data_IF_230309274916
#
_entry.id   IF_230309274916
#
_cell.length_a   1.000
_cell.length_b   1.000
_cell.length_c   1.000
_cell.angle_alpha   90.00
_cell.angle_beta   90.00
_cell.angle_gamma   90.00
#
_symmetry.space_group_name_H-M   'P 1'
#
loop_
_entity.id
_entity.type
_entity.pdbx_description
1 polymer ?
#
# COMPACT_ATOMS: atom_id res chain seq x y z
N UNK A 1 38.40 -0.57 8.33
CA UNK A 1 36.81 -0.35 8.19
C UNK A 1 36.70 1.23 8.44
N UNK A 2 36.83 2.03 8.57
CA UNK A 2 36.38 3.30 8.81
C UNK A 2 36.98 3.89 7.33
N UNK A 3 37.63 3.88 6.48
CA UNK A 3 38.12 4.24 5.08
C UNK A 3 37.68 4.23 4.45
N UNK A 4 36.95 3.33 4.49
CA UNK A 4 35.97 1.94 3.27
C UNK A 4 34.89 2.81 3.31
N UNK A 5 34.24 2.84 4.46
CA UNK A 5 32.79 4.00 4.94
C UNK A 5 32.88 5.50 4.46
N UNK A 6 33.93 5.90 4.62
CA UNK A 6 34.23 7.35 4.15
C UNK A 6 34.12 7.41 2.50
N UNK A 7 35.00 6.42 2.16
CA UNK A 7 35.14 6.49 0.60
C UNK A 7 33.40 6.29 -0.10
N UNK A 8 32.56 5.27 0.25
CA UNK A 8 31.45 5.19 0.11
C UNK A 8 30.72 6.20 -0.23
N UNK A 9 30.92 6.89 1.45
CA UNK A 9 29.88 8.28 1.38
C UNK A 9 30.34 9.63 0.52
N UNK A 10 31.78 9.60 0.51
CA UNK A 10 31.96 10.61 -0.78
C UNK A 10 31.79 10.73 -2.27
N UNK A 11 31.68 9.02 -2.27
CA UNK A 11 30.86 8.79 -3.62
C UNK A 11 29.90 9.19 -3.93
N UNK A 12 28.54 8.33 -2.34
CA UNK A 12 27.53 9.13 -2.75
C UNK A 12 27.20 10.96 -2.74
N UNK A 13 27.83 11.10 -2.00
CA UNK A 13 27.94 12.75 -1.96
C UNK A 13 28.09 13.30 -3.77
N UNK A 14 29.51 12.66 -4.02
CA UNK A 14 29.57 13.36 -5.71
C UNK A 14 28.72 12.49 -6.39
N UNK A 15 27.80 11.53 -6.66
CA UNK A 15 26.19 11.36 -7.42
C UNK A 15 25.36 12.32 -7.05
N UNK A 16 24.69 13.08 -5.54
CA UNK A 16 24.01 13.43 -5.73
C UNK A 16 24.35 15.24 -6.34
N UNK A 17 25.16 15.78 -6.16
CA UNK A 17 25.43 16.71 -6.62
C UNK A 17 25.26 16.41 -8.43
N UNK A 18 26.07 15.91 -8.74
CA UNK A 18 25.92 15.34 -10.00
C UNK A 18 24.45 15.09 -10.60
N UNK A 19 23.69 14.36 -9.76
CA UNK A 19 22.39 14.21 -10.38
C UNK A 19 21.34 15.76 -9.93
N UNK A 20 21.90 16.59 -9.58
CA UNK A 20 21.02 18.05 -9.26
C UNK A 20 21.54 18.73 -10.22
N UNK A 21 23.12 18.54 -10.78
CA UNK A 21 23.49 19.23 -11.54
C UNK A 21 22.88 19.13 -13.14
N UNK A 22 22.65 17.81 -13.01
CA UNK A 22 21.89 17.33 -14.40
C UNK A 22 20.51 17.94 -14.50
N UNK A 23 20.04 18.09 -13.29
CA UNK A 23 18.10 18.20 -13.68
C UNK A 23 18.27 19.60 -13.83
N UNK A 24 19.52 20.54 -13.34
CA UNK A 24 19.28 22.21 -13.53
C UNK A 24 19.32 22.00 -15.22
N UNK A 25 20.56 21.20 -15.55
CA UNK A 25 20.62 21.24 -17.51
C UNK A 25 19.59 20.65 -17.83
N UNK A 26 18.88 20.01 -17.70
CA UNK A 26 17.50 19.51 -18.12
C UNK A 26 16.73 20.11 -18.34
N UNK A 27 16.54 21.30 -17.22
CA UNK A 27 15.12 22.29 -17.20
C UNK A 27 15.56 23.24 -17.67
N UNK A 28 16.85 23.75 -18.26
CA UNK A 28 17.56 25.04 -18.92
C UNK A 28 17.74 24.32 -20.83
N UNK A 29 17.30 23.03 -20.96
CA UNK A 29 17.46 22.91 -22.56
C UNK A 29 18.46 22.52 -22.34
N UNK A 30 19.79 22.20 -21.71
CA UNK A 30 21.49 22.33 -21.93
C UNK A 30 21.68 20.86 -22.31
N UNK A 31 21.02 19.81 -21.70
CA UNK A 31 20.64 18.21 -21.68
C UNK A 31 19.24 17.95 -22.13
N UNK A 32 19.85 16.60 -22.64
CA UNK A 32 18.67 15.38 -22.94
C UNK A 32 18.18 15.09 -21.92
N UNK A 33 16.68 15.15 -21.57
CA UNK A 33 16.05 14.32 -20.07
C UNK A 33 15.14 13.22 -21.64
N UNK A 34 15.76 12.16 -20.37
CA UNK A 34 14.74 11.26 -21.47
C UNK A 34 13.02 11.28 -20.83
N UNK A 35 12.42 10.82 -21.57
CA UNK A 35 10.97 11.14 -20.92
C UNK A 35 10.11 9.96 -21.65
N UNK A 36 9.74 9.03 -20.19
CA UNK A 36 9.23 7.40 -20.30
C UNK A 36 7.29 7.82 -19.77
N UNK A 37 6.82 8.97 -20.50
CA UNK A 37 5.07 8.64 -20.62
C UNK A 37 4.98 7.37 -20.36
N UNK A 38 5.40 6.61 -20.67
CA UNK A 38 4.31 5.27 -20.14
C UNK A 38 4.54 4.60 -18.64
N UNK A 39 5.97 5.27 -18.48
CA UNK A 39 6.49 4.81 -17.01
C UNK A 39 5.66 5.63 -16.18
N UNK A 40 5.42 6.60 -16.70
CA UNK A 40 4.96 7.91 -15.60
C UNK A 40 3.23 7.62 -15.53
N UNK A 41 2.75 7.10 -16.50
CA UNK A 41 0.91 7.25 -16.31
C UNK A 41 1.24 5.97 -15.44
N UNK A 42 2.18 4.33 -15.49
CA UNK A 42 2.18 3.83 -14.50
C UNK A 42 2.29 4.26 -13.17
N UNK A 43 3.17 4.93 -12.84
CA UNK A 43 3.53 5.75 -11.56
C UNK A 43 1.98 6.10 -10.95
N UNK A 44 1.41 6.97 -12.24
CA UNK A 44 0.34 7.56 -11.93
C UNK A 44 -0.84 6.30 -11.05
N UNK A 45 -1.26 5.55 -11.86
CA UNK A 45 -1.94 4.25 -10.98
C UNK A 45 -1.43 3.52 -10.42
N UNK A 46 0.36 3.36 -10.19
CA UNK A 46 0.56 3.17 -8.71
C UNK A 46 0.23 4.02 -7.54
N UNK A 47 0.42 5.04 -7.90
CA UNK A 47 0.34 6.28 -6.35
C UNK A 47 -1.55 6.36 -6.39
N UNK A 48 -2.04 6.24 -7.19
CA UNK A 48 -3.49 6.31 -7.17
C UNK A 48 -3.99 5.24 -6.05
N UNK A 49 -3.43 3.86 -6.61
CA UNK A 49 -3.66 2.59 -6.07
C UNK A 49 -3.52 2.50 -4.77
N UNK A 50 -2.65 2.92 -4.10
CA UNK A 50 -2.03 3.37 -2.71
C UNK A 50 -2.73 4.05 -1.73
N UNK A 51 -2.82 4.88 -2.49
CA UNK A 51 -4.08 6.09 -1.76
C UNK A 51 -5.60 5.49 -1.87
N UNK A 52 -5.73 4.83 -2.76
CA UNK A 52 -7.50 4.55 -2.12
C UNK A 52 -7.35 3.20 -1.88
N UNK A 53 -6.52 2.35 -1.48
CA UNK A 53 -6.33 0.69 -0.84
C UNK A 53 -6.21 1.67 1.07
N UNK A 54 -5.49 2.88 0.85
CA UNK A 54 -5.40 3.69 2.31
C UNK A 54 -6.51 3.57 2.69
N UNK A 55 -7.20 4.05 1.89
CA UNK A 55 -8.70 5.03 2.46
C UNK A 55 -9.17 3.70 2.06
N UNK A 56 -9.72 2.69 1.39
CA UNK A 56 -10.50 1.58 1.86
C UNK A 56 -9.87 1.27 3.37
N UNK A 57 -8.67 0.89 3.48
CA UNK A 57 -8.16 0.43 4.90
C UNK A 57 -8.80 0.99 5.80
N UNK A 58 -8.61 2.68 5.73
CA UNK A 58 -8.87 3.55 7.22
C UNK A 58 -10.46 3.43 7.02
N UNK A 59 -11.58 3.20 6.00
CA UNK A 59 -13.25 3.43 6.12
C UNK A 59 -13.58 1.95 6.73
N UNK A 60 -13.01 0.64 6.67
CA UNK A 60 -13.16 -0.16 7.40
C UNK A 60 -12.25 -0.24 8.93
N UNK A 61 -11.45 0.30 9.22
CA UNK A 61 -11.07 0.33 10.31
C UNK A 61 -12.03 1.37 11.35
N UNK A 62 -13.05 2.14 10.94
CA UNK A 62 -13.74 3.06 10.93
C UNK A 62 -14.95 2.42 11.25
N UNK A 63 -15.41 1.23 9.95
CA UNK A 63 -16.71 0.33 10.15
C UNK A 63 -16.42 -0.97 11.28
N UNK A 64 -15.49 -1.26 11.67
CA UNK A 64 -15.01 -2.30 12.66
C UNK A 64 -15.27 -1.32 13.72
N UNK A 65 -14.67 0.03 14.65
CA UNK A 65 -15.00 0.25 15.37
C UNK A 65 -16.12 1.06 15.79
N UNK A 66 -17.18 1.06 14.41
CA UNK A 66 -18.91 1.13 14.63
C UNK A 66 -19.36 -0.23 15.13
N UNK A 67 -18.88 -0.94 14.65
CA UNK A 67 -19.66 -2.35 14.74
C UNK A 67 -19.22 -2.69 16.80
N UNK A 68 -18.18 -2.01 16.89
CA UNK A 68 -17.86 -2.59 18.65
C UNK A 68 -18.75 -1.46 19.29
N UNK A 69 -18.90 0.05 18.75
CA UNK A 69 -19.85 0.60 19.56
C UNK A 69 -21.18 0.07 19.33
N UNK A 70 -21.93 -0.16 18.32
CA UNK A 70 -22.92 -0.57 18.19
C UNK A 70 -23.52 -1.76 19.48
N UNK A 71 -22.55 -2.91 19.25
CA UNK A 71 -22.20 -3.82 20.74
C UNK A 71 -22.93 -3.54 21.79
N UNK A 72 -21.50 -2.80 22.36
CA UNK A 72 -21.57 -1.54 23.52
C UNK A 72 -22.94 -1.09 24.00
N UNK A 73 -23.73 -0.39 22.91
CA UNK A 73 -24.83 0.22 22.70
C UNK A 73 -25.92 -0.72 22.88
N UNK A 74 -25.99 -2.02 22.38
CA UNK A 74 -26.83 -3.15 22.37
C UNK A 74 -26.70 -4.48 23.85
N UNK A 75 -25.25 -4.15 24.71
CA UNK A 75 -25.44 -4.33 26.06
C UNK A 75 -26.10 -3.28 26.87
N UNK A 76 -25.59 -2.24 26.70
CA UNK A 76 -26.30 -1.61 28.02
C UNK A 76 -27.71 -0.58 27.51
N UNK A 77 -28.30 -1.17 26.29
CA UNK A 77 -29.78 -1.42 26.26
C UNK A 77 -30.18 -2.26 26.74
N UNK A 78 -29.89 -3.41 26.74
CA UNK A 78 -30.31 -5.26 27.08
C UNK A 78 -30.26 -5.05 28.85
N UNK A 79 -28.84 -4.38 29.81
CA UNK A 79 -28.59 -4.53 30.94
C UNK A 79 -29.79 -3.16 31.30
N UNK A 80 -30.51 -2.08 30.81
CA UNK A 80 -31.27 -1.65 31.19
C UNK A 80 -32.51 -1.82 31.24
N UNK A 81 -33.02 -3.08 30.18
CA UNK A 81 -34.30 -3.70 30.53
C UNK A 81 -34.06 -4.96 31.59
N UNK A 82 -33.26 -5.22 31.77
CA UNK A 82 -32.67 -6.20 32.52
C UNK A 82 -33.41 -5.77 34.17
N UNK A 83 -32.67 -4.68 34.58
CA UNK A 83 -32.64 -3.61 35.82
C UNK A 83 -33.75 -3.47 35.75
N UNK A 84 -34.92 -2.77 34.88
CA UNK A 84 -36.29 -2.40 35.23
C UNK A 84 -37.58 -4.28 35.15
N UNK A 85 -36.90 -4.73 35.04
CA UNK A 85 -37.75 -6.49 34.64
C UNK A 85 -37.99 -6.83 36.33
N UNK A 86 -39.10 -6.61 37.15
CA UNK A 86 -39.46 -7.49 38.34
C UNK A 86 -38.83 -8.49 38.51
N UNK A 87 -38.41 -9.32 39.96
CA UNK A 87 -37.93 -10.51 39.96
C UNK A 87 -39.52 -11.43 39.66
N UNK A 88 -40.95 -11.30 39.50
CA UNK A 88 -41.69 -12.04 39.91
C UNK A 88 -42.13 -12.39 38.29
N UNK A 89 -41.99 -11.23 37.31
CA UNK A 89 -42.21 -10.93 35.89
C UNK A 89 -41.70 -12.62 34.73
N UNK A 90 -42.27 -12.72 33.77
CA UNK A 90 -42.31 -13.92 33.20
C UNK A 90 -41.16 -13.37 31.68
N UNK A 91 -40.44 -14.12 32.12
CA UNK A 91 -38.68 -13.91 31.05
C UNK A 91 -37.55 -13.07 31.40
N UNK A 92 -37.85 -13.07 32.53
CA UNK A 92 -36.80 -12.37 33.72
C UNK A 92 -35.36 -12.86 33.45
N UNK A 93 -34.98 -14.22 33.50
CA UNK A 93 -33.54 -15.00 32.90
C UNK A 93 -33.76 -15.17 31.29
N UNK A 94 -34.65 -14.87 31.14
CA UNK A 94 -34.40 -14.97 29.47
C UNK A 94 -33.33 -13.52 28.88
N UNK A 95 -34.17 -12.65 28.94
CA UNK A 95 -33.73 -11.29 28.95
C UNK A 95 -31.99 -11.55 29.02
N UNK A 96 -31.45 -12.17 29.74
CA UNK A 96 -29.76 -12.29 30.24
C UNK A 96 -29.25 -13.08 29.29
N UNK A 97 -29.88 -14.48 29.23
CA UNK A 97 -29.40 -15.18 28.07
C UNK A 97 -29.54 -14.19 26.58
N UNK A 98 -30.50 -13.61 26.13
CA UNK A 98 -30.56 -12.83 24.88
C UNK A 98 -29.74 -11.83 24.55
N UNK A 99 -29.26 -11.36 26.10
CA UNK A 99 -28.31 -9.95 26.09
C UNK A 99 -27.14 -10.78 25.75
N UNK A 100 -26.43 -11.92 26.53
CA UNK A 100 -25.33 -12.78 25.93
C UNK A 100 -25.00 -13.52 24.92
N UNK A 101 -26.45 -14.01 24.69
CA UNK A 101 -26.54 -14.50 23.05
C UNK A 101 -26.17 -13.53 21.69
N UNK A 102 -26.67 -12.32 21.78
CA UNK A 102 -26.86 -11.07 20.80
C UNK A 102 -25.04 -10.67 21.39
N UNK A 103 -24.68 -10.53 22.49
CA UNK A 103 -22.98 -9.80 22.53
C UNK A 103 -22.16 -11.07 22.00
N UNK A 104 -22.50 -12.28 21.79
CA UNK A 104 -21.53 -13.25 21.35
C UNK A 104 -21.07 -13.16 19.82
N UNK A 105 -22.71 -13.28 19.34
CA UNK A 105 -22.63 -12.51 17.56
C UNK A 105 -22.53 -11.32 17.60
N UNK A 106 -22.38 -10.41 18.10
CA UNK A 106 -21.56 -9.50 18.15
C UNK A 106 -19.66 -9.32 17.86
N UNK A 107 -19.89 -10.29 18.44
CA UNK A 107 -17.93 -10.30 19.47
C UNK A 107 -17.11 -11.42 18.02
N UNK A 108 -18.17 -12.30 17.28
CA UNK A 108 -17.80 -12.99 16.11
C UNK A 108 -17.78 -12.62 15.06
N UNK A 109 -19.30 -11.59 14.95
CA UNK A 109 -18.77 -11.14 13.84
C UNK A 109 -18.16 -9.99 13.30
N UNK A 110 -17.44 -9.11 14.65
CA UNK A 110 -16.50 -8.00 14.73
C UNK A 110 -15.06 -8.93 14.53
N UNK A 111 -14.85 -10.11 14.89
CA UNK A 111 -14.06 -10.87 14.86
C UNK A 111 -13.35 -11.42 14.00
N UNK A 112 -14.05 -11.91 12.78
CA UNK A 112 -14.76 -12.18 11.63
C UNK A 112 -13.88 -11.36 10.43
N UNK A 113 -15.06 -10.02 10.84
CA UNK A 113 -14.74 -8.64 9.75
C UNK A 113 -13.43 -8.50 9.99
N UNK A 114 -12.41 -8.43 11.02
CA UNK A 114 -11.17 -8.21 11.31
C UNK A 114 -10.52 -8.83 10.96
N UNK A 115 -10.41 -10.39 10.88
CA UNK A 115 -9.82 -11.21 10.49
C UNK A 115 -9.42 -11.40 8.81
N UNK A 116 -11.03 -11.35 8.27
CA UNK A 116 -11.76 -11.86 7.12
C UNK A 116 -10.99 -10.76 6.41
N UNK A 117 -10.94 -9.40 6.56
CA UNK A 117 -11.01 -7.91 5.51
C UNK A 117 -9.15 -7.20 6.28
N UNK A 118 -9.45 -6.60 7.17
CA UNK A 118 -8.45 -6.15 7.93
C UNK A 118 -6.93 -6.76 7.68
N UNK A 119 -6.73 -7.73 7.94
CA UNK A 119 -5.48 -8.60 7.43
C UNK A 119 -5.25 -8.59 6.21
N UNK A 120 -5.99 -9.00 5.20
CA UNK A 120 -5.81 -8.70 3.84
C UNK A 120 -5.93 -7.46 3.27
N UNK A 121 -6.29 -6.26 3.73
CA UNK A 121 -6.03 -4.78 3.34
C UNK A 121 -4.47 -4.38 3.71
N UNK A 122 -4.25 -4.85 5.15
CA UNK A 122 -3.07 -4.71 5.66
C UNK A 122 -1.97 -5.19 4.86
N UNK A 123 -1.74 -7.00 4.39
CA UNK A 123 -1.16 -7.58 3.34
C UNK A 123 -1.12 -6.84 1.98
N UNK A 124 -2.12 -6.49 1.65
CA UNK A 124 -2.58 -6.02 0.27
C UNK A 124 -1.18 -4.23 0.17
N UNK A 125 -1.89 -3.67 1.49
CA UNK A 125 -1.12 -2.44 1.30
C UNK A 125 0.54 -2.54 1.41
N UNK A 126 0.97 -4.18 2.05
CA UNK A 126 2.42 -4.01 2.44
C UNK A 126 3.30 -4.21 1.45
N UNK A 127 2.69 -4.19 0.13
CA UNK A 127 3.61 -4.52 -1.09
C UNK A 127 4.03 -3.12 -1.41
N UNK A 128 3.20 -2.03 -1.23
CA UNK A 128 3.88 -0.66 -2.10
C UNK A 128 4.71 -0.20 -1.22
N UNK A 129 5.60 -0.28 -0.02
CA UNK A 129 6.84 0.17 0.57
C UNK A 129 7.91 0.14 -0.31
N UNK A 130 8.07 -1.15 -0.31
CA UNK A 130 9.14 -1.76 -1.24
C UNK A 130 9.21 -1.24 -2.77
N UNK A 131 7.97 -1.29 -3.60
CA UNK A 131 7.87 -1.18 -4.64
C UNK A 131 8.18 0.62 -5.06
N UNK A 132 7.63 1.45 -4.20
CA UNK A 132 7.90 3.14 -3.90
C UNK A 132 9.23 3.43 -3.83
N UNK A 133 9.93 2.32 -2.89
CA UNK A 133 11.25 2.52 -2.90
C UNK A 133 12.25 2.20 -4.07
N UNK A 134 11.62 1.03 -4.92
CA UNK A 134 11.85 0.61 -6.06
C UNK A 134 12.27 2.19 -7.41
N UNK A 135 10.54 2.21 -7.48
CA UNK A 135 9.99 3.26 -8.10
C UNK A 135 11.09 4.42 -8.25
N UNK A 136 11.60 5.11 -6.92
CA UNK A 136 12.38 6.03 -6.20
C UNK A 136 13.86 5.96 -6.90
N UNK A 137 14.22 4.53 -6.75
CA UNK A 137 15.86 3.99 -7.66
C UNK A 137 15.81 4.27 -8.41
N UNK A 138 14.52 3.81 -9.70
CA UNK A 138 14.43 3.67 -11.18
C UNK A 138 14.99 5.56 -11.86
N UNK A 139 14.09 6.32 -11.04
CA UNK A 139 14.37 7.83 -11.08
C UNK A 139 15.73 8.37 -11.26
N UNK A 140 16.36 8.07 -9.71
CA UNK A 140 17.51 8.35 -9.52
C UNK A 140 18.36 7.64 -10.67
N UNK A 141 18.58 6.44 -11.02
CA UNK A 141 19.14 5.48 -11.86
C UNK A 141 19.00 6.03 -13.87
N UNK A 142 18.05 6.63 -14.20
CA UNK A 142 17.71 7.39 -15.03
C UNK A 142 18.75 8.45 -15.11
N UNK A 143 18.32 9.12 -14.12
CA UNK A 143 19.50 10.66 -14.15
C UNK A 143 20.45 10.37 -14.30
N UNK A 144 21.00 9.17 -13.45
CA UNK A 144 22.17 8.38 -13.33
C UNK A 144 23.13 8.38 -14.93
N UNK A 145 22.12 7.78 -15.68
CA UNK A 145 22.00 7.51 -17.09
C UNK A 145 22.13 8.60 -17.92
N UNK A 146 21.44 9.96 -18.10
CA UNK A 146 21.18 10.65 -18.93
C UNK A 146 22.67 11.57 -18.76
N UNK A 147 23.02 11.62 -17.05
CA UNK A 147 24.50 12.44 -17.31
C UNK A 147 25.47 12.19 -17.54
N UNK A 148 25.70 10.08 -17.38
CA UNK A 148 26.36 9.66 -18.38
C UNK A 148 26.77 9.44 -19.47
N UNK A 149 25.40 9.57 -20.28
CA UNK A 149 25.07 9.76 -21.75
C UNK A 149 25.82 10.91 -22.01
N UNK A 150 25.21 12.60 -21.64
CA UNK A 150 25.70 13.51 -21.81
C UNK A 150 27.14 13.53 -21.54
N UNK A 151 27.83 13.05 -20.42
CA UNK A 151 29.61 12.99 -20.55
C UNK A 151 29.86 12.61 -21.80
N UNK A 152 29.36 11.60 -22.13
CA UNK A 152 29.96 10.64 -23.24
C UNK A 152 30.02 11.91 -24.95
N UNK A 153 28.78 12.25 -24.68
CA UNK A 153 28.62 13.21 -25.73
C UNK A 153 29.37 14.23 -25.57
N UNK A 154 29.58 14.95 -24.95
CA UNK A 154 30.20 16.42 -24.63
C UNK A 154 31.96 15.75 -24.79
N UNK A 155 32.02 14.68 -24.57
CA UNK A 155 33.53 14.07 -24.69
C UNK A 155 34.15 13.99 -26.26
N UNK A 156 33.12 13.31 -26.80
CA UNK A 156 32.86 13.23 -28.39
C UNK A 156 33.04 14.43 -29.05
N UNK A 157 31.70 15.34 -28.81
CA UNK A 157 31.69 16.92 -29.43
C UNK A 157 33.14 17.75 -29.51
N UNK A 158 33.77 17.45 -28.29
CA UNK A 158 35.66 17.88 -27.79
C UNK A 158 36.58 17.81 -28.51
N UNK A 159 36.43 16.54 -29.51
CA UNK A 159 37.27 15.67 -30.27
C UNK A 159 38.34 15.32 -29.27
N UNK A 160 38.22 14.92 -28.13
CA UNK A 160 39.60 14.41 -27.54
C UNK A 160 39.95 12.94 -27.87
N UNK A 161 41.12 13.12 -28.66
CA UNK A 161 41.47 11.64 -28.68
C UNK A 161 42.10 10.85 -27.88
N UNK A 162 41.43 11.11 -26.27
CA UNK A 162 42.83 10.42 -25.07
C UNK A 162 41.51 9.22 -25.28
N UNK A 163 41.58 8.06 -25.53
CA UNK A 163 41.73 6.71 -25.76
C UNK A 163 41.06 6.48 -24.12
N UNK A 164 41.82 6.83 -23.17
CA UNK A 164 42.08 5.92 -21.92
C UNK A 164 40.65 6.80 -21.20
N UNK A 165 40.18 8.24 -21.45
CA UNK A 165 39.20 8.77 -21.02
C UNK A 165 38.00 8.75 -21.77
N UNK A 166 38.38 8.51 -23.08
CA UNK A 166 36.97 7.71 -23.61
C UNK A 166 36.35 6.81 -23.26
N UNK A 167 37.40 5.35 -23.25
CA UNK A 167 36.95 4.04 -22.99
C UNK A 167 35.97 4.21 -21.24
N UNK A 168 36.84 4.95 -20.58
CA UNK A 168 36.34 5.19 -18.96
C UNK A 168 34.88 5.66 -18.87
N UNK A 169 34.92 6.65 -19.69
CA UNK A 169 33.50 7.35 -19.64
C UNK A 169 32.40 6.18 -20.25
N UNK A 170 32.78 5.70 -21.40
CA UNK A 170 31.73 4.80 -22.16
C UNK A 170 31.47 3.34 -21.04
N UNK A 171 32.54 2.58 -20.23
CA UNK A 171 31.91 1.90 -18.80
C UNK A 171 31.21 2.41 -18.17
N UNK A 172 31.40 3.70 -17.80
CA UNK A 172 30.55 4.23 -17.06
C UNK A 172 28.78 4.08 -17.27
N UNK A 173 29.13 4.71 -18.68
CA UNK A 173 27.62 4.88 -19.18
C UNK A 173 26.99 3.44 -18.69
N UNK A 174 27.70 2.46 -19.99
CA UNK A 174 27.21 1.03 -20.47
C UNK A 174 27.25 0.53 -18.87
N UNK A 175 27.59 0.91 -17.40
CA UNK A 175 26.95 0.49 -16.34
C UNK A 175 26.08 1.35 -15.64
N UNK A 176 25.89 2.68 -16.33
CA UNK A 176 24.45 3.25 -15.83
C UNK A 176 23.11 2.76 -16.28
N UNK A 177 23.62 2.39 -18.06
CA UNK A 177 22.32 1.60 -18.80
C UNK A 177 22.12 0.64 -17.59
N UNK A 178 22.97 -0.28 -17.71
CA UNK A 178 22.87 -1.93 -17.03
C UNK A 178 21.79 -1.98 -15.93
N UNK A 179 22.37 -0.73 -14.80
CA UNK A 179 21.55 -0.48 -13.44
C UNK A 179 20.25 0.08 -13.69
N UNK A 180 19.72 0.74 -14.90
CA UNK A 180 18.77 1.71 -14.75
C UNK A 180 17.67 0.40 -15.52
N UNK A 181 18.11 -0.41 -16.97
CA UNK A 181 17.54 -1.15 -17.45
C UNK A 181 16.98 -2.32 -16.61
N UNK A 182 17.80 -2.91 -15.71
CA UNK A 182 17.67 -3.97 -14.44
C UNK A 182 16.57 -3.66 -14.03
N UNK A 183 16.18 -2.22 -13.29
CA UNK A 183 14.99 -1.99 -12.21
C UNK A 183 13.88 -1.61 -13.00
N UNK A 184 14.16 -1.09 -14.56
CA UNK A 184 13.24 -0.43 -15.34
C UNK A 184 12.37 -1.55 -16.04
N UNK A 185 12.59 -3.00 -16.15
CA UNK A 185 12.07 -4.14 -16.95
C UNK A 185 11.50 -4.58 -15.62
N UNK A 186 11.60 -4.84 -14.69
CA UNK A 186 11.43 -5.51 -13.58
C UNK A 186 10.01 -4.40 -12.89
N UNK A 187 10.53 -3.23 -12.88
CA UNK A 187 9.25 -2.22 -12.61
C UNK A 187 7.97 -2.05 -13.59
N UNK A 188 8.46 -2.28 -14.73
CA UNK A 188 7.19 -2.41 -16.02
C UNK A 188 6.46 -3.59 -15.91
N UNK A 189 6.79 -4.87 -15.43
CA UNK A 189 6.26 -6.03 -15.20
C UNK A 189 5.47 -5.85 -14.03
N UNK A 190 6.51 -5.20 -13.12
CA UNK A 190 5.63 -5.65 -11.53
C UNK A 190 4.00 -4.40 -11.29
N UNK A 191 4.79 -3.71 -11.65
CA UNK A 191 3.32 -2.25 -11.45
C UNK A 191 2.00 -2.30 -12.56
N UNK A 192 2.03 -3.00 -13.55
CA UNK A 192 0.77 -3.36 -14.18
C UNK A 192 0.09 -4.40 -13.82
N UNK A 193 0.67 -5.57 -13.50
CA UNK A 193 0.80 -6.69 -12.34
C UNK A 193 0.09 -6.15 -11.01
N UNK A 194 0.29 -5.25 -10.68
CA UNK A 194 -0.19 -4.81 -9.12
C UNK A 194 -1.53 -3.96 -9.57
N UNK A 195 -1.74 -3.30 -10.42
CA UNK A 195 -2.50 -2.72 -11.02
C UNK A 195 -3.81 -3.50 -11.16
N UNK A 196 -3.88 -4.58 -12.11
CA UNK A 196 -4.46 -5.34 -12.65
C UNK A 196 -5.28 -6.47 -11.26
N UNK A 197 -4.33 -6.62 -10.67
CA UNK A 197 -5.01 -7.32 -8.91
C UNK A 197 -6.18 -6.19 -8.31
N UNK A 198 -6.17 -5.14 -8.82
CA UNK A 198 -6.55 -3.79 -7.77
C UNK A 198 -8.29 -4.95 -7.81
N UNK A 199 -9.10 -5.15 -8.92
CA UNK A 199 -10.62 -5.34 -9.04
C UNK A 199 -10.70 -6.38 -7.99
N UNK A 200 -9.78 -7.91 -8.51
CA UNK A 200 -10.03 -8.90 -7.92
C UNK A 200 -10.09 -8.69 -6.02
N UNK A 201 -9.49 -7.80 -6.11
CA UNK A 201 -9.03 -7.22 -4.52
C UNK A 201 -10.40 -6.98 -3.45
N UNK A 202 -10.54 -5.60 -4.65
CA UNK A 202 -11.88 -4.83 -3.94
C UNK A 202 -12.78 -5.47 -3.90
N UNK A 203 -13.39 -6.92 -4.99
CA UNK A 203 -14.43 -7.68 -5.24
C UNK A 203 -14.41 -8.22 -3.64
N UNK A 204 -13.32 -9.01 -3.47
CA UNK A 204 -12.72 -10.22 -2.61
C UNK A 204 -13.32 -9.74 -1.25
N UNK A 205 -13.04 -8.08 -0.80
CA UNK A 205 -12.80 -7.74 0.33
C UNK A 205 -14.66 -7.54 0.71
N UNK A 206 -14.91 -6.78 -0.10
CA UNK A 206 -16.59 -6.45 -0.55
C UNK A 206 -17.27 -7.66 0.10
N UNK A 207 -17.37 -8.70 -1.00
CA UNK A 207 -17.71 -10.00 -0.87
C UNK A 207 -17.59 -10.95 0.37
N UNK A 208 -16.67 -10.82 0.82
CA UNK A 208 -16.34 -11.13 2.42
C UNK A 208 -17.32 -10.32 3.38
N UNK A 209 -17.11 -8.84 3.67
CA UNK A 209 -17.88 -7.95 4.20
C UNK A 209 -19.48 -8.48 4.13
N UNK A 210 -20.03 -8.18 3.26
CA UNK A 210 -21.43 -8.45 2.71
C UNK A 210 -21.71 -9.57 3.43
N UNK A 211 -21.11 -10.51 3.16
CA UNK A 211 -21.53 -12.02 3.37
C UNK A 211 -21.21 -12.46 4.90
N UNK A 212 -20.59 -11.91 5.39
CA UNK A 212 -20.45 -11.93 7.59
C UNK A 212 -21.93 -11.04 7.54
N UNK A 213 -21.76 -9.59 6.79
CA UNK A 213 -23.00 -8.76 7.26
C UNK A 213 -24.18 -9.74 6.91
N UNK A 214 -24.77 -10.84 5.71
CA UNK A 214 -25.64 -10.90 5.84
C UNK A 214 -26.11 -12.46 6.87
N UNK A 215 -24.72 -13.14 7.28
CA UNK A 215 -25.15 -14.17 8.06
C UNK A 215 -25.00 -13.41 9.48
N UNK A 216 -24.74 -12.29 9.71
CA UNK A 216 -24.58 -11.83 11.56
C UNK A 216 -26.11 -11.49 11.44
N UNK A 217 -26.82 -10.72 10.57
CA UNK A 217 -28.15 -9.79 10.68
C UNK A 217 -28.64 -11.64 10.18
N UNK A 218 -28.62 -12.24 9.77
CA UNK A 218 -30.20 -13.45 9.83
C UNK A 218 -29.67 -13.89 11.26
N UNK A 219 -29.05 -13.94 11.67
CA UNK A 219 -28.42 -14.69 13.21
C UNK A 219 -29.05 -14.26 13.72
N UNK A 220 -28.76 -12.58 14.37
CA UNK A 220 -29.31 -11.84 15.45
C UNK A 220 -30.48 -11.71 15.46
N UNK A 221 -31.44 -11.91 14.10
CA UNK A 221 -32.80 -11.82 13.76
C UNK A 221 -33.39 -12.99 14.52
N UNK A 222 -32.94 -14.02 15.00
CA UNK A 222 -33.32 -15.21 15.35
C UNK A 222 -33.26 -15.20 16.84
N UNK A 223 -32.47 -14.40 17.37
CA UNK A 223 -31.94 -14.56 19.41
C UNK A 223 -33.55 -14.55 20.03
N UNK A 224 -34.42 -14.30 19.75
CA UNK A 224 -35.84 -14.01 20.28
C UNK A 224 -36.73 -15.29 19.67
N UNK A 225 -36.63 -15.52 18.47
CA UNK A 225 -37.40 -16.92 17.90
C UNK A 225 -36.74 -18.28 18.84
N UNK A 226 -35.89 -17.97 19.04
CA UNK A 226 -35.25 -19.80 19.45
C UNK A 226 -35.89 -20.07 20.90
N UNK A 227 -36.06 -18.78 21.70
CA UNK A 227 -36.82 -19.22 23.03
C UNK A 227 -38.24 -19.53 22.75
N UNK A 228 -39.35 -19.45 22.10
CA UNK A 228 -40.54 -19.44 21.65
C UNK A 228 -40.84 -21.02 21.66
N UNK A 229 -40.17 -21.84 21.50
CA UNK A 229 -40.11 -23.06 20.89
C UNK A 229 -40.08 -24.08 21.47
N UNK A 230 -39.77 -23.99 23.32
CA UNK A 230 -39.76 -24.74 24.23
C UNK A 230 -40.09 -24.08 25.32
#
# INVERSE_FOLDING_TARGET
>A
MAEIKTGIFAKNVQKRLNRAQEKVLQKLGKADETKDEQFEQVVINFRRQESEGSRLQREMKTYISAIKGMQQASINLTQSLHEVYEPDWHGKEDIITIGKDCDALWEDFHNKVVDSTLLNLDEYLQRFPDLKARVAKRSRKLIDYDSARHHVETLQVSGMKNDRKMIKAEEELKKAQKVFDELNVGLQDELPTLWGSRVGFYIGTYKSVTSLETKFHREISLVSLKKRNT
#
